data_IF_690092121910
#
_entry.id   IF_690092121910
#
_cell.length_a   1.000
_cell.length_b   1.000
_cell.length_c   1.000
_cell.angle_alpha   90.00
_cell.angle_beta   90.00
_cell.angle_gamma   90.00
#
_symmetry.space_group_name_H-M   'P 1'
#
loop_
_entity.id
_entity.type
_entity.pdbx_description
1 polymer ?
#
# COMPACT_ATOMS: atom_id res chain seq x y z
N UNK A 1 -21.31 -23.43 13.73
CA UNK A 1 -20.13 -24.08 14.07
C UNK A 1 -19.34 -22.92 13.17
N UNK A 2 -18.47 -22.43 13.72
CA UNK A 2 -17.59 -21.09 13.75
C UNK A 2 -16.39 -21.82 13.16
N UNK A 3 -15.91 -21.98 11.81
CA UNK A 3 -14.81 -22.73 11.26
C UNK A 3 -13.96 -21.56 11.68
N UNK A 4 -13.29 -21.83 12.35
CA UNK A 4 -11.56 -20.97 12.57
C UNK A 4 -11.34 -21.29 11.66
N UNK A 5 -10.77 -21.01 9.92
CA UNK A 5 -9.87 -21.63 9.62
C UNK A 5 -8.56 -20.63 10.12
N UNK A 6 -7.79 -22.44 10.63
CA UNK A 6 -6.64 -22.01 11.07
C UNK A 6 -5.64 -21.57 9.78
N UNK A 7 -5.61 -19.96 9.82
CA UNK A 7 -4.42 -19.81 9.18
C UNK A 7 -3.19 -20.46 9.40
N UNK A 8 -3.34 -21.43 8.42
CA UNK A 8 -1.89 -21.97 7.98
C UNK A 8 -0.95 -21.38 8.11
N UNK A 9 0.49 -21.31 9.07
CA UNK A 9 1.49 -20.20 8.84
C UNK A 9 2.52 -20.71 8.13
N UNK A 10 2.02 -20.68 6.86
CA UNK A 10 2.78 -21.26 5.26
C UNK A 10 3.55 -19.85 5.50
N UNK A 11 4.99 -19.82 5.65
CA UNK A 11 5.58 -18.81 5.20
C UNK A 11 5.23 -18.10 3.61
N UNK A 12 4.64 -16.96 3.69
CA UNK A 12 4.01 -16.47 2.62
C UNK A 12 5.00 -15.46 2.24
N UNK A 13 5.68 -15.71 0.65
CA UNK A 13 6.79 -14.72 -0.29
C UNK A 13 6.62 -13.25 0.22
N UNK A 14 6.62 -12.57 0.28
CA UNK A 14 6.76 -11.01 0.41
C UNK A 14 7.27 -10.58 -1.34
N UNK A 15 6.02 -10.53 -1.98
CA UNK A 15 6.58 -9.60 -3.50
C UNK A 15 6.66 -7.86 -3.59
N UNK A 16 7.48 -8.46 -3.49
CA UNK A 16 7.87 -6.15 -3.82
C UNK A 16 7.78 -6.05 -5.41
N UNK A 17 7.88 -4.62 -4.78
CA UNK A 17 7.33 -3.98 -6.38
C UNK A 17 8.11 -3.87 -7.62
N UNK A 18 7.98 -4.19 -8.87
CA UNK A 18 8.92 -4.36 -9.94
C UNK A 18 9.40 -2.69 -9.98
N UNK A 19 10.05 -2.21 -9.46
CA UNK A 19 10.16 -0.49 -10.09
C UNK A 19 11.30 0.01 -10.22
N UNK A 20 11.95 0.96 -10.57
CA UNK A 20 13.07 1.40 -10.15
C UNK A 20 13.75 1.35 -9.00
N UNK A 21 15.06 1.22 -8.80
CA UNK A 21 15.29 1.05 -7.45
C UNK A 21 15.17 2.14 -6.51
N UNK A 22 15.78 3.53 -7.32
CA UNK A 22 15.53 5.21 -6.27
C UNK A 22 14.12 4.81 -5.82
N UNK A 23 13.29 4.85 -7.09
CA UNK A 23 12.05 5.23 -6.73
C UNK A 23 11.50 4.25 -5.81
N UNK A 24 11.93 3.09 -5.43
CA UNK A 24 11.16 1.93 -4.41
C UNK A 24 12.19 2.29 -3.56
N UNK A 25 13.38 3.08 -3.06
CA UNK A 25 14.02 3.05 -1.72
C UNK A 25 13.40 4.55 -1.27
N UNK A 26 13.08 5.37 -2.38
CA UNK A 26 12.14 7.41 -1.88
C UNK A 26 11.02 6.30 -1.14
N UNK A 27 9.65 5.71 -2.03
CA UNK A 27 8.86 5.64 -1.60
C UNK A 27 8.33 4.99 -0.28
N UNK A 28 9.65 3.51 0.24
CA UNK A 28 9.29 2.72 0.96
C UNK A 28 10.22 3.09 2.06
N UNK A 29 11.39 3.65 2.07
CA UNK A 29 12.44 3.72 3.36
C UNK A 29 12.47 5.53 3.52
N UNK A 30 12.33 6.24 2.63
CA UNK A 30 12.54 8.24 2.56
C UNK A 30 10.95 8.72 3.31
N UNK A 31 10.29 8.85 2.07
CA UNK A 31 8.64 9.23 2.27
C UNK A 31 8.35 8.21 3.79
N UNK A 32 7.92 6.69 3.78
CA UNK A 32 7.66 6.25 5.09
C UNK A 32 8.47 7.06 6.61
N UNK A 33 9.51 7.67 6.69
CA UNK A 33 9.83 8.25 7.69
C UNK A 33 9.08 9.52 7.98
N UNK A 34 8.31 9.97 7.18
CA UNK A 34 7.77 11.70 7.66
C UNK A 34 6.16 10.94 7.27
N UNK A 35 5.74 10.76 6.42
CA UNK A 35 4.41 9.72 6.63
C UNK A 35 3.76 9.10 7.16
N UNK A 36 3.12 8.86 7.94
CA UNK A 36 2.40 7.63 9.24
C UNK A 36 1.45 6.82 8.10
N UNK A 37 1.08 7.16 6.74
CA UNK A 37 -0.01 6.46 6.28
C UNK A 37 0.90 5.54 5.38
N UNK A 38 1.89 6.30 5.00
CA UNK A 38 2.64 4.94 3.32
C UNK A 38 3.45 4.42 4.99
N UNK A 39 4.40 4.88 6.23
CA UNK A 39 5.02 3.67 7.06
C UNK A 39 3.89 2.62 7.36
N UNK A 40 2.23 2.88 7.23
CA UNK A 40 1.22 2.15 8.00
C UNK A 40 0.70 1.17 6.60
N UNK A 41 1.69 1.68 5.74
CA UNK A 41 1.60 0.47 4.07
C UNK A 41 2.68 -0.49 4.03
N UNK A 42 2.29 -1.98 4.08
CA UNK A 42 3.58 -2.97 3.86
C UNK A 42 4.55 -2.17 2.70
N UNK A 43 5.41 -2.65 3.07
CA UNK A 43 7.16 -2.25 2.20
C UNK A 43 6.69 -3.49 0.71
N UNK A 44 5.84 -4.30 0.32
CA UNK A 44 5.22 -5.25 -0.61
C UNK A 44 4.28 -5.18 -1.27
N UNK A 45 3.83 -5.97 -2.14
CA UNK A 45 2.64 -6.09 -3.03
C UNK A 45 1.42 -6.97 -2.22
N UNK A 46 0.31 -6.27 -1.55
CA UNK A 46 -0.03 -7.29 -0.97
C UNK A 46 -1.02 -6.08 0.56
N UNK A 47 -1.38 -6.40 1.17
CA UNK A 47 -1.53 -5.71 2.79
C UNK A 47 -1.45 -6.41 3.77
N UNK A 48 -2.23 -5.65 4.77
CA UNK A 48 -1.85 -5.87 6.29
C UNK A 48 -2.68 -4.98 7.34
N UNK A 49 -3.26 -5.78 8.36
CA UNK A 49 -4.50 -4.96 9.24
C UNK A 49 -3.88 -3.99 10.14
N UNK A 50 -3.98 -3.44 10.68
CA UNK A 50 -3.75 -2.49 11.98
C UNK A 50 -5.14 -2.43 12.91
N UNK A 51 -5.07 -2.49 13.84
CA UNK A 51 -5.77 -1.62 15.20
C UNK A 51 -5.57 -0.56 14.94
N UNK A 52 -6.88 0.78 14.96
CA UNK A 52 -6.36 2.12 15.64
C UNK A 52 -7.58 2.60 15.87
N UNK A 53 -7.49 2.78 17.70
CA UNK A 53 -8.37 3.51 18.48
C UNK A 53 -9.50 2.64 18.29
N UNK A 54 -9.43 0.97 18.33
CA UNK A 54 -10.68 0.31 18.74
C UNK A 54 -11.13 -0.13 17.05
N UNK A 55 -10.26 0.33 15.96
CA UNK A 55 -11.26 -0.10 14.78
C UNK A 55 -10.43 -0.47 13.82
N UNK A 56 -10.54 -1.81 13.39
CA UNK A 56 -9.48 -2.75 11.94
C UNK A 56 -9.31 -1.71 11.02
N UNK A 57 -8.60 -1.81 10.20
CA UNK A 57 -8.59 -1.03 9.05
C UNK A 57 -7.12 -1.95 8.37
N UNK A 58 -7.16 -2.23 7.26
CA UNK A 58 -6.14 -2.97 6.26
C UNK A 58 -5.66 -1.43 4.99
N UNK A 59 -4.15 -1.63 5.39
CA UNK A 59 -3.35 -1.00 4.74
C UNK A 59 -2.82 -2.32 3.37
N UNK A 60 -3.02 -1.58 2.67
CA UNK A 60 -2.47 -1.73 1.00
C UNK A 60 -1.31 -1.24 -0.04
N UNK A 61 -0.71 -2.44 -0.33
CA UNK A 61 0.07 -1.68 -1.75
C UNK A 61 0.02 -2.16 -2.64
N UNK A 62 -0.51 -1.63 -3.84
CA UNK A 62 -0.83 -2.58 -4.85
C UNK A 62 0.19 -2.00 -6.19
N UNK A 63 0.49 -2.55 -6.85
CA UNK A 63 1.08 -2.11 -8.56
C UNK A 63 0.33 -2.33 -9.64
N UNK A 64 0.32 -1.41 -10.81
CA UNK A 64 -0.44 -1.80 -12.00
C UNK A 64 0.27 -0.30 -12.81
N UNK A 65 -0.53 -0.28 -13.94
CA UNK A 65 0.39 0.46 -15.12
C UNK A 65 -0.89 1.84 -14.92
N UNK A 66 0.24 3.04 -15.48
CA UNK A 66 -0.94 4.70 -16.09
C UNK A 66 -0.97 3.95 -17.56
N UNK A 67 -2.11 4.85 -17.66
CA UNK A 67 -2.52 4.54 -19.66
C UNK A 67 -1.59 5.08 -20.04
N UNK A 68 -0.58 5.56 -20.07
CA UNK A 68 0.97 6.45 -20.69
C UNK A 68 1.64 5.76 -20.28
N UNK A 69 1.95 4.17 -19.86
CA UNK A 69 3.12 3.19 -19.79
C UNK A 69 3.50 2.96 -18.76
N UNK A 70 3.85 4.31 -17.92
CA UNK A 70 4.59 3.91 -16.45
C UNK A 70 3.92 3.09 -15.80
N UNK A 71 4.96 2.76 -15.11
CA UNK A 71 4.60 1.95 -13.48
C UNK A 71 3.75 2.80 -12.86
N UNK A 72 3.29 2.01 -11.41
CA UNK A 72 1.85 2.88 -10.91
C UNK A 72 2.13 2.08 -9.45
N UNK A 73 2.41 2.98 -8.57
CA UNK A 73 2.34 2.44 -6.89
C UNK A 73 0.91 2.99 -6.45
N UNK A 74 0.07 2.43 -5.75
CA UNK A 74 -1.56 2.75 -5.42
C UNK A 74 -0.81 2.04 -3.52
N UNK A 75 -1.35 2.96 -2.80
CA UNK A 75 -1.48 3.16 -1.42
C UNK A 75 -2.91 3.05 -0.91
N UNK A 76 -3.55 2.50 -0.42
CA UNK A 76 -4.73 2.35 -0.08
C UNK A 76 -5.01 2.20 1.87
N UNK A 77 -5.91 2.72 2.34
CA UNK A 77 -6.59 2.37 3.67
C UNK A 77 -7.62 2.27 3.50
N UNK A 78 -8.23 0.90 3.81
CA UNK A 78 -9.73 0.60 4.01
C UNK A 78 -10.26 0.44 5.48
N UNK A 79 -11.69 0.49 5.31
CA UNK A 79 -12.20 0.16 6.95
C UNK A 79 -12.49 -1.31 6.70
N UNK A 80 -12.97 -1.86 7.77
CA UNK A 80 -13.73 -3.45 7.65
C UNK A 80 -15.00 -3.27 6.94
N UNK A 81 -15.27 -2.41 6.74
CA UNK A 81 -16.38 -1.95 5.85
C UNK A 81 -16.29 -2.13 4.30
N UNK A 82 -14.88 -2.44 3.73
CA UNK A 82 -14.51 -1.67 2.57
C UNK A 82 -14.22 -0.42 2.26
N UNK A 83 -14.85 0.81 3.32
CA UNK A 83 -14.64 1.85 2.92
C UNK A 83 -12.98 2.43 2.22
N UNK A 84 -13.22 2.91 1.73
CA UNK A 84 -11.70 3.62 1.16
C UNK A 84 -11.24 4.94 2.23
N UNK A 85 -10.45 5.11 3.28
CA UNK A 85 -10.38 6.27 4.08
C UNK A 85 -9.52 7.24 3.48
N UNK A 86 -8.02 6.43 3.41
CA UNK A 86 -7.27 6.92 1.97
C UNK A 86 -6.72 6.37 1.04
N UNK A 87 -6.37 6.65 0.02
CA UNK A 87 -5.69 6.07 -1.13
C UNK A 87 -4.68 7.44 -1.72
N UNK A 88 -3.54 7.02 -2.21
CA UNK A 88 -2.38 7.55 -2.77
C UNK A 88 -2.03 6.99 -4.21
N UNK A 89 -1.77 7.55 -5.32
CA UNK A 89 -1.18 6.83 -6.50
C UNK A 89 -0.32 7.81 -6.93
N UNK A 90 1.07 6.75 -6.87
CA UNK A 90 2.24 7.45 -7.61
C UNK A 90 3.11 6.83 -9.02
N UNK A 91 2.80 7.37 -9.60
CA UNK A 91 3.40 7.21 -11.06
C UNK A 91 4.88 6.95 -10.98
N UNK A 92 6.00 6.35 -12.01
CA UNK A 92 6.81 5.85 -11.47
C UNK A 92 7.97 6.67 -12.71
N UNK A 93 8.36 7.61 -12.66
CA UNK A 93 8.88 8.43 -13.75
C UNK A 93 10.34 7.90 -13.87
N UNK A 94 10.83 7.29 -14.30
CA UNK A 94 12.77 7.12 -13.60
C UNK A 94 12.80 6.37 -12.68
N UNK A 95 13.79 7.26 -11.59
CA UNK A 95 13.68 6.90 -10.33
C UNK A 95 13.13 8.08 -9.21
N UNK A 96 11.61 9.03 -9.39
CA UNK A 96 10.89 9.37 -9.47
C UNK A 96 9.56 9.24 -8.96
N UNK A 97 9.12 9.26 -7.70
CA UNK A 97 7.83 8.86 -7.64
C UNK A 97 7.14 10.24 -7.71
N UNK A 98 6.32 10.54 -8.67
CA UNK A 98 5.22 11.29 -8.72
C UNK A 98 3.70 11.24 -8.32
N UNK A 99 3.41 12.05 -7.38
CA UNK A 99 1.73 11.85 -6.86
C UNK A 99 0.52 12.34 -7.42
N UNK A 100 -0.33 11.18 -8.49
CA UNK A 100 -0.86 11.57 -9.13
C UNK A 100 -2.33 12.10 -8.83
N UNK A 101 -2.48 12.09 -7.28
CA UNK A 101 -3.85 11.95 -6.41
C UNK A 101 -3.67 11.34 -5.14
N UNK A 102 -4.52 11.88 -4.46
CA UNK A 102 -4.45 11.58 -3.40
C UNK A 102 -6.16 12.03 -2.59
N UNK A 103 -6.56 10.93 -2.40
CA UNK A 103 -8.59 10.66 -2.00
C UNK A 103 -8.34 10.30 -0.62
N UNK A 104 -9.15 11.42 -0.23
CA UNK A 104 -9.29 11.18 1.46
C UNK A 104 -10.90 11.65 1.36
N UNK A 105 -11.76 10.86 2.17
CA UNK A 105 -13.47 10.99 2.25
C UNK A 105 -13.20 12.46 2.77
N UNK A 106 -14.11 13.46 2.66
CA UNK A 106 -14.48 14.44 3.77
C UNK A 106 -15.07 14.50 4.53
#
# INVERSE_FOLDING_TARGET
TYMYLLKNAAHVLKQLADINIDASNKLFAEYTKYDSFLNNCPYWIGARERIENGVRYTYETSQGRTDDGYELIVFRKTKEDGAVVEERQYKIVGGEPQLMGQSVPS
#
